data_IF_460666032190
#
_entry.id   IF_460666032190
#
_cell.length_a   1.000
_cell.length_b   1.000
_cell.length_c   1.000
_cell.angle_alpha   90.00
_cell.angle_beta   90.00
_cell.angle_gamma   90.00
#
_symmetry.space_group_name_H-M   'P 1'
#
loop_
_entity.id
_entity.type
_entity.pdbx_description
1 polymer ?
#
# COMPACT_ATOMS: atom_id res chain seq x y z
N UNK A 1 -10.61 -6.10 -29.20
CA UNK A 1 -8.87 -4.89 -28.73
C UNK A 1 -7.69 -5.73 -28.92
N UNK A 2 -6.92 -5.57 -29.74
CA UNK A 2 -5.48 -5.80 -30.05
C UNK A 2 -4.91 -5.54 -28.64
N UNK A 3 -4.43 -6.71 -28.38
CA UNK A 3 -3.28 -7.05 -26.87
C UNK A 3 -1.84 -6.31 -27.88
N UNK A 4 -1.32 -5.18 -27.15
CA UNK A 4 0.07 -4.50 -27.04
C UNK A 4 0.94 -5.97 -27.17
N UNK A 5 1.90 -5.52 -28.45
CA UNK A 5 3.06 -6.54 -28.46
C UNK A 5 4.07 -6.64 -26.96
N UNK A 6 4.69 -7.40 -27.22
CA UNK A 6 5.61 -7.10 -25.88
C UNK A 6 6.74 -5.88 -25.62
N UNK A 7 7.50 -5.68 -27.11
CA UNK A 7 8.09 -4.72 -27.42
C UNK A 7 7.19 -3.24 -26.78
N UNK A 8 5.71 -3.34 -27.12
CA UNK A 8 4.99 -1.71 -27.01
C UNK A 8 4.99 -1.89 -25.04
N UNK A 9 4.78 -3.16 -24.87
CA UNK A 9 4.87 -3.39 -23.45
C UNK A 9 6.07 -2.18 -22.76
N UNK A 10 7.20 -3.04 -23.21
CA UNK A 10 8.53 -2.41 -22.66
C UNK A 10 8.47 -1.30 -22.79
N UNK A 11 8.09 -0.54 -24.42
CA UNK A 11 8.62 0.75 -24.28
C UNK A 11 8.10 1.78 -22.99
N UNK A 12 5.93 1.64 -23.06
CA UNK A 12 5.40 2.14 -22.23
C UNK A 12 5.56 1.99 -21.20
N UNK A 13 6.49 0.80 -20.42
CA UNK A 13 7.11 0.61 -18.68
C UNK A 13 8.13 1.67 -18.41
N UNK A 14 8.77 1.54 -19.53
CA UNK A 14 10.44 2.51 -19.14
C UNK A 14 9.90 3.96 -19.45
N UNK A 15 8.67 3.98 -20.74
CA UNK A 15 8.03 6.24 -20.14
C UNK A 15 7.56 6.29 -18.85
N UNK A 16 6.87 5.18 -18.45
CA UNK A 16 6.00 5.29 -16.83
C UNK A 16 7.11 5.41 -16.36
N UNK A 17 7.97 4.40 -15.79
CA UNK A 17 9.07 4.47 -15.29
C UNK A 17 9.57 5.56 -14.93
N UNK A 18 10.17 6.37 -15.89
CA UNK A 18 10.72 7.06 -16.12
C UNK A 18 9.95 8.78 -15.67
N UNK A 19 9.01 9.08 -15.80
CA UNK A 19 7.81 10.10 -15.67
C UNK A 19 8.13 9.61 -13.68
N UNK A 20 7.67 8.97 -13.31
CA UNK A 20 7.53 8.67 -11.74
C UNK A 20 8.94 8.83 -11.09
N UNK A 21 10.07 8.38 -11.94
CA UNK A 21 11.63 8.80 -11.16
C UNK A 21 11.78 10.44 -11.45
N UNK A 22 11.07 11.18 -12.52
CA UNK A 22 11.45 12.89 -12.78
C UNK A 22 10.16 13.22 -11.88
N UNK A 23 9.55 13.01 -11.18
CA UNK A 23 8.33 13.45 -10.65
C UNK A 23 7.14 14.40 -11.10
N UNK A 24 6.86 13.93 -12.47
CA UNK A 24 6.11 14.43 -13.67
C UNK A 24 4.56 14.27 -13.48
N UNK A 25 4.11 14.48 -12.43
CA UNK A 25 2.63 13.77 -11.93
C UNK A 25 1.43 14.15 -13.41
N UNK A 26 1.72 15.10 -14.05
CA UNK A 26 0.61 15.53 -15.66
C UNK A 26 0.90 13.96 -16.01
N UNK A 27 2.60 13.68 -16.61
CA UNK A 27 3.01 12.81 -17.26
C UNK A 27 2.75 11.55 -17.06
N UNK A 28 2.75 11.37 -15.45
CA UNK A 28 2.14 9.92 -15.21
C UNK A 28 0.80 9.91 -15.58
N UNK A 29 -0.20 10.57 -15.49
CA UNK A 29 -1.09 10.39 -15.65
C UNK A 29 -1.80 10.40 -17.06
N UNK A 30 -1.22 11.42 -17.77
CA UNK A 30 -1.38 11.00 -19.28
C UNK A 30 -1.26 9.58 -19.49
N UNK A 31 -0.21 9.17 -19.03
CA UNK A 31 0.43 7.62 -18.99
C UNK A 31 -0.32 7.10 -18.90
N UNK A 32 -0.63 6.87 -18.12
CA UNK A 32 -1.96 5.71 -16.98
C UNK A 32 -2.92 5.85 -18.11
N UNK A 33 -3.77 6.64 -18.69
CA UNK A 33 -4.88 6.93 -19.14
C UNK A 33 -4.55 5.79 -20.76
N UNK A 34 -3.46 5.52 -21.21
CA UNK A 34 -2.57 5.05 -22.20
C UNK A 34 -2.76 3.45 -21.95
N UNK A 35 -2.64 3.18 -20.57
CA UNK A 35 -2.49 1.14 -20.46
C UNK A 35 -3.88 0.88 -19.65
N UNK A 36 -4.42 -0.48 -20.00
CA UNK A 36 -5.85 -0.67 -19.81
C UNK A 36 -5.99 -0.66 -18.42
N UNK A 37 -4.83 -1.04 -17.63
CA UNK A 37 -5.27 -0.73 -16.27
C UNK A 37 -4.97 0.29 -15.78
N UNK A 38 -4.54 1.30 -16.40
CA UNK A 38 -4.64 2.45 -15.82
C UNK A 38 -3.33 2.29 -14.91
N UNK A 39 -3.60 3.12 -13.57
CA UNK A 39 -3.09 3.39 -12.52
C UNK A 39 -2.37 1.69 -11.36
N UNK A 40 -3.08 1.23 -11.82
CA UNK A 40 -3.11 -0.58 -11.27
C UNK A 40 -2.28 -1.36 -12.19
N UNK A 41 -1.77 -1.20 -13.57
CA UNK A 41 -0.99 -1.09 -14.20
C UNK A 41 0.44 -2.10 -13.75
N UNK A 42 0.75 -2.97 -14.31
CA UNK A 42 2.23 -3.68 -13.64
C UNK A 42 3.18 -3.04 -14.19
N UNK A 43 4.15 -2.37 -13.84
CA UNK A 43 5.41 -1.67 -14.01
C UNK A 43 6.49 -2.00 -14.07
N UNK A 44 6.87 -3.28 -12.85
CA UNK A 44 8.58 -3.86 -13.01
C UNK A 44 8.20 -5.19 -12.54
N UNK A 45 9.71 -6.14 -12.93
CA UNK A 45 9.86 -6.97 -13.23
C UNK A 45 8.85 -8.01 -11.88
N UNK A 46 9.43 -7.12 -10.63
CA UNK A 46 8.90 -7.59 -9.17
C UNK A 46 6.87 -7.59 -8.99
N UNK A 47 6.43 -7.50 -10.43
CA UNK A 47 4.88 -6.77 -9.96
C UNK A 47 4.30 -5.82 -9.64
N UNK A 48 5.16 -4.72 -9.43
CA UNK A 48 4.71 -3.53 -8.71
C UNK A 48 3.64 -2.68 -9.74
N UNK A 49 2.79 -2.04 -9.00
CA UNK A 49 1.89 -1.47 -10.08
C UNK A 49 2.63 0.07 -10.11
N UNK A 50 2.07 0.80 -11.39
CA UNK A 50 2.30 2.25 -11.40
C UNK A 50 1.89 2.95 -9.52
N UNK A 51 0.98 2.34 -9.02
CA UNK A 51 0.37 3.07 -7.88
C UNK A 51 1.37 2.75 -6.72
N UNK A 52 2.53 1.15 -6.61
CA UNK A 52 3.12 0.69 -5.80
C UNK A 52 4.60 1.44 -5.88
N UNK A 53 4.89 2.12 -7.93
CA UNK A 53 5.87 2.85 -7.65
C UNK A 53 6.08 4.41 -7.42
N UNK A 54 4.81 4.87 -7.61
CA UNK A 54 4.33 6.39 -6.96
C UNK A 54 4.39 6.59 -5.50
N UNK A 55 4.71 5.05 -4.79
CA UNK A 55 4.58 5.79 -3.00
C UNK A 55 6.37 6.03 -2.18
N UNK A 56 7.33 5.18 -3.47
CA UNK A 56 8.66 5.35 -3.38
C UNK A 56 9.31 7.13 -3.72
N UNK A 57 8.27 7.43 -4.23
CA UNK A 57 9.19 9.07 -4.91
C UNK A 57 8.28 9.82 -3.73
N UNK A 58 7.78 10.05 -2.77
CA UNK A 58 6.77 10.21 -1.97
C UNK A 58 6.19 11.56 -2.33
N UNK A 59 5.31 11.56 -3.24
CA UNK A 59 4.56 12.21 -3.79
C UNK A 59 3.30 12.12 -3.45
N UNK A 60 3.19 12.89 -2.36
CA UNK A 60 1.79 12.20 -1.57
C UNK A 60 0.37 12.48 -2.92
N UNK A 61 0.59 13.93 -3.46
CA UNK A 61 -0.43 14.56 -4.30
C UNK A 61 -0.82 13.40 -5.40
N UNK A 62 0.47 13.48 -6.08
CA UNK A 62 0.34 11.98 -7.73
C UNK A 62 0.36 10.55 -6.81
N UNK A 63 0.01 9.99 -5.78
CA UNK A 63 -0.31 8.58 -5.58
C UNK A 63 -1.75 9.03 -5.03
N UNK A 64 -2.29 10.17 -4.33
CA UNK A 64 -3.88 10.42 -4.39
C UNK A 64 -4.71 10.89 -5.39
N UNK A 65 -4.14 11.31 -6.21
CA UNK A 65 -4.64 11.47 -7.67
C UNK A 65 -4.75 10.33 -8.57
N UNK A 66 -3.74 9.41 -8.54
CA UNK A 66 -3.83 8.05 -9.12
C UNK A 66 -4.76 6.95 -8.77
N UNK A 67 -4.89 7.28 -6.94
CA UNK A 67 -5.81 5.99 -6.38
C UNK A 67 -7.44 6.98 -7.02
N UNK A 68 -7.70 8.30 -6.70
CA UNK A 68 -9.09 8.58 -7.27
C UNK A 68 -9.42 8.11 -9.01
N UNK A 69 -8.00 7.87 -9.55
CA UNK A 69 -8.42 7.53 -11.22
C UNK A 69 -8.40 6.30 -11.39
N UNK A 70 -8.59 5.35 -9.96
CA UNK A 70 -9.20 3.90 -9.97
C UNK A 70 -10.69 3.79 -10.27
N UNK A 71 -11.24 3.41 -10.86
CA UNK A 71 -12.88 2.78 -11.27
C UNK A 71 -12.70 1.82 -9.69
N UNK A 72 -14.54 2.60 -8.76
CA UNK A 72 -14.81 1.50 -7.85
C UNK A 72 -15.11 -0.25 -8.23
N UNK A 73 -15.19 -0.01 -9.77
CA UNK A 73 -15.02 -1.64 -9.91
C UNK A 73 -13.75 -2.29 -9.79
N UNK A 74 -13.05 -1.83 -10.19
CA UNK A 74 -11.76 -2.16 -9.84
C UNK A 74 -10.72 -2.00 -8.38
N UNK A 75 -11.54 -1.54 -7.66
CA UNK A 75 -11.33 -1.63 -5.77
C UNK A 75 -10.60 -2.77 -5.15
N UNK A 76 -11.13 -3.78 -5.72
CA UNK A 76 -10.37 -5.13 -5.46
C UNK A 76 -9.37 -5.48 -6.15
N UNK A 77 -8.52 -4.46 -6.85
CA UNK A 77 -7.33 -4.84 -7.69
C UNK A 77 -6.24 -4.34 -6.66
N UNK A 78 -6.74 -3.02 -5.77
CA UNK A 78 -5.64 -2.57 -4.78
C UNK A 78 -5.51 -3.57 -3.69
N UNK A 79 -6.15 -4.82 -3.36
CA UNK A 79 -5.61 -5.42 -2.53
C UNK A 79 -4.36 -6.24 -3.67
N UNK A 80 -4.26 -5.78 -4.96
CA UNK A 80 -2.93 -7.16 -5.56
C UNK A 80 -1.45 -7.34 -4.86
N UNK A 81 -0.62 -7.86 -4.80
CA UNK A 81 -0.08 -7.98 -4.15
C UNK A 81 1.54 -8.09 -4.71
N UNK A 82 2.66 -7.57 -4.85
CA UNK A 82 3.51 -7.35 -5.16
C UNK A 82 4.49 -8.57 -4.82
N UNK A 83 5.91 -8.77 -5.47
CA UNK A 83 6.70 -9.87 -5.07
C UNK A 83 6.93 -10.53 -3.66
N UNK A 84 7.05 -9.47 -3.03
CA UNK A 84 7.29 -9.58 -1.80
C UNK A 84 5.92 -9.78 -0.89
N UNK A 85 5.05 -9.64 -1.54
CA UNK A 85 3.65 -9.66 -0.61
C UNK A 85 3.18 -8.99 -0.66
N UNK A 86 3.85 -7.28 -0.36
CA UNK A 86 3.24 -5.80 -0.15
C UNK A 86 1.56 -6.28 -1.07
N UNK A 87 0.86 -5.42 -0.58
CA UNK A 87 -0.12 -4.33 -0.98
C UNK A 87 0.46 -3.17 -1.28
N UNK A 88 -0.48 -2.26 -1.74
CA UNK A 88 0.01 -0.94 -1.57
C UNK A 88 -0.37 0.17 -0.43
N UNK A 89 -0.96 -0.83 0.78
CA UNK A 89 -1.02 0.31 1.80
C UNK A 89 0.20 -0.14 2.79
N UNK A 90 0.99 -1.51 2.24
CA UNK A 90 2.13 -1.71 3.03
C UNK A 90 3.20 -0.87 2.27
N UNK A 91 3.04 -0.16 1.05
CA UNK A 91 4.32 0.80 0.56
C UNK A 91 3.59 1.93 1.04
N UNK A 92 2.47 2.41 1.43
CA UNK A 92 1.91 3.61 1.95
C UNK A 92 2.56 4.13 3.10
N UNK A 93 2.35 2.59 4.12
CA UNK A 93 2.39 2.65 5.42
C UNK A 93 4.01 3.00 6.13
N UNK A 94 5.10 3.58 4.90
CA UNK A 94 6.17 3.81 5.16
C UNK A 94 6.68 5.04 4.85
N UNK A 95 5.14 6.22 5.45
CA UNK A 95 5.38 7.34 4.99
C UNK A 95 4.02 8.10 5.94
N UNK A 96 4.41 8.69 6.79
CA UNK A 96 3.74 9.83 8.23
C UNK A 96 2.80 10.61 7.10
N UNK A 97 3.90 10.97 5.65
CA UNK A 97 2.84 12.05 4.60
C UNK A 97 1.70 11.51 3.52
N UNK A 98 1.58 9.97 4.07
CA UNK A 98 0.47 9.16 3.05
C UNK A 98 -0.49 9.29 3.76
N UNK A 99 -0.54 9.23 4.89
CA UNK A 99 -2.21 9.30 6.16
C UNK A 99 -2.97 9.34 5.37
N UNK A 100 -3.31 10.65 4.54
CA UNK A 100 -4.57 10.48 3.58
C UNK A 100 -4.89 9.98 1.97
N UNK A 101 -3.97 9.13 1.75
CA UNK A 101 -3.99 8.40 1.07
C UNK A 101 -4.33 6.48 1.64
N UNK A 102 -3.52 6.84 2.91
CA UNK A 102 -3.85 5.20 3.63
C UNK A 102 -5.51 5.38 4.07
N UNK A 103 -6.14 6.35 4.43
CA UNK A 103 -7.55 6.74 5.03
C UNK A 103 -8.20 6.44 3.39
N UNK A 104 -8.11 7.36 2.62
CA UNK A 104 -9.24 7.01 1.02
C UNK A 104 -9.18 5.39 1.11
N UNK A 105 -7.47 4.97 1.24
CA UNK A 105 -7.77 3.76 0.46
C UNK A 105 -8.34 2.62 1.41
N UNK A 106 -8.22 2.66 2.84
CA UNK A 106 -9.32 2.16 3.68
C UNK A 106 -10.70 2.29 4.09
N UNK A 107 -11.00 3.12 3.31
CA UNK A 107 -12.31 3.85 3.03
C UNK A 107 -12.94 3.17 1.75
N UNK A 108 -11.90 2.50 0.65
CA UNK A 108 -12.47 2.30 -0.73
C UNK A 108 -12.35 0.66 0.02
N UNK A 109 -11.53 -0.09 0.37
CA UNK A 109 -11.26 -1.42 0.98
C UNK A 109 -10.67 -1.55 2.01
N UNK A 110 -11.56 -1.39 2.96
CA UNK A 110 -11.18 -2.17 4.67
C UNK A 110 -10.70 -3.12 4.77
N UNK A 111 -10.81 -4.43 4.17
CA UNK A 111 -9.94 -5.41 3.95
C UNK A 111 -8.67 -5.44 4.09
N UNK A 112 -7.98 -4.43 3.41
CA UNK A 112 -6.52 -4.08 3.62
C UNK A 112 -5.49 -3.88 4.68
N UNK A 113 -6.44 -3.60 5.23
CA UNK A 113 -5.73 -3.52 6.75
C UNK A 113 -5.56 -4.71 7.28
N UNK A 114 -6.30 -6.22 7.13
CA UNK A 114 -5.42 -7.24 7.31
C UNK A 114 -5.09 -8.05 6.40
N UNK A 115 -4.69 -7.43 5.27
CA UNK A 115 -3.50 -8.06 4.69
C UNK A 115 -2.27 -8.32 5.20
N UNK A 116 -1.44 -9.19 4.92
CA UNK A 116 -0.10 -9.80 5.60
C UNK A 116 1.30 -9.92 4.26
N UNK A 117 1.94 -9.56 4.14
CA UNK A 117 3.30 -9.65 3.13
C UNK A 117 3.76 -11.44 3.32
N UNK A 118 4.27 -11.62 2.73
CA UNK A 118 5.11 -12.56 2.56
C UNK A 118 6.15 -13.18 3.74
N UNK A 119 6.21 -11.87 4.39
CA UNK A 119 7.07 -11.84 5.53
C UNK A 119 5.94 -11.83 6.86
N UNK A 120 4.87 -12.05 6.47
CA UNK A 120 3.92 -11.78 7.90
C UNK A 120 3.56 -10.50 8.61
N UNK A 121 3.81 -9.71 7.68
CA UNK A 121 4.02 -8.52 7.91
C UNK A 121 2.41 -8.01 7.77
N UNK A 122 1.71 -6.92 8.33
CA UNK A 122 0.75 -6.05 8.16
C UNK A 122 1.33 -4.62 8.24
N UNK A 123 0.30 -3.96 7.12
CA UNK A 123 0.76 -2.46 7.01
C UNK A 123 0.87 -1.21 8.26
N UNK A 124 0.25 -1.85 9.53
CA UNK A 124 0.72 -1.52 10.83
C UNK A 124 1.86 -1.65 10.92
N UNK A 125 2.74 -3.34 11.36
CA UNK A 125 4.00 -4.07 11.25
C UNK A 125 4.75 -2.82 10.56
N UNK A 126 4.70 -2.76 9.21
CA UNK A 126 5.40 -1.92 7.96
C UNK A 126 5.76 -0.38 8.71
N UNK A 127 4.74 0.15 9.50
CA UNK A 127 5.02 1.89 10.20
C UNK A 127 5.59 1.55 11.11
N UNK A 128 5.76 0.65 12.35
CA UNK A 128 6.53 0.57 12.83
C UNK A 128 7.90 0.06 12.80
N UNK A 129 7.92 -1.24 11.74
CA UNK A 129 9.60 -0.64 11.35
C UNK A 129 9.89 0.08 10.48
N UNK A 130 9.41 0.89 9.97
CA UNK A 130 10.08 2.29 9.67
C UNK A 130 9.94 3.35 10.38
N UNK A 131 9.50 3.29 11.93
CA UNK A 131 9.52 4.78 12.51
C UNK A 131 8.46 5.40 12.46
N UNK A 132 7.84 5.31 11.59
CA UNK A 132 6.01 6.03 10.85
C UNK A 132 5.18 5.96 11.99
N UNK A 133 5.86 6.64 13.16
CA UNK A 133 4.64 6.65 14.49
C UNK A 133 3.45 7.71 14.12
N UNK A 134 2.85 8.78 13.19
CA UNK A 134 2.07 8.97 13.25
C UNK A 134 1.09 8.06 12.32
N UNK A 135 1.50 7.41 11.00
CA UNK A 135 1.07 6.79 10.23
C UNK A 135 0.60 5.23 11.21
N UNK A 136 1.49 5.16 12.40
CA UNK A 136 1.25 3.81 13.26
C UNK A 136 -0.23 4.29 13.92
N UNK A 137 -0.04 5.29 14.94
CA UNK A 137 -1.08 5.43 15.34
C UNK A 137 -2.32 5.54 14.78
N UNK A 138 -1.95 6.01 13.43
CA UNK A 138 -3.43 5.97 12.49
C UNK A 138 -4.29 4.75 12.41
N UNK A 139 -2.96 3.66 11.58
CA UNK A 139 -3.53 2.41 11.27
C UNK A 139 -3.76 1.61 12.65
N UNK A 140 -3.69 1.99 13.85
CA UNK A 140 -3.74 1.55 15.16
C UNK A 140 -5.21 1.52 15.25
N UNK A 141 -5.61 2.91 15.49
CA UNK A 141 -6.76 3.35 15.29
C UNK A 141 -7.76 2.53 14.45
N UNK A 142 -7.22 2.36 13.22
CA UNK A 142 -8.31 1.71 12.55
C UNK A 142 -8.86 0.57 12.74
N UNK A 143 -7.40 -0.08 13.49
CA UNK A 143 -7.48 -1.78 13.51
C UNK A 143 -8.84 -1.91 14.89
N UNK A 144 -8.55 -0.72 16.03
CA UNK A 144 -9.42 -0.63 17.22
C UNK A 144 -10.62 -0.21 16.59
N UNK A 145 -11.02 0.29 15.57
CA UNK A 145 -12.52 0.59 15.09
C UNK A 145 -12.80 -0.61 14.43
N UNK A 146 -12.82 -1.50 13.54
CA UNK A 146 -12.87 -2.80 13.38
C UNK A 146 -13.17 -3.48 14.28
N UNK A 147 -13.04 -4.05 15.62
CA UNK A 147 -13.57 -4.47 16.74
C UNK A 147 -13.97 -3.51 17.85
N UNK A 148 -14.68 -2.43 17.95
CA UNK A 148 -15.95 -1.56 18.35
C UNK A 148 -17.45 -1.69 17.66
N UNK A 149 -16.81 -2.16 16.84
CA UNK A 149 -18.30 -1.99 15.84
C UNK A 149 -19.28 -3.49 16.39
N UNK A 150 -18.44 -4.25 16.21
CA UNK A 150 -18.89 -5.81 16.48
C UNK A 150 -20.29 -6.05 17.69
N UNK A 151 -20.36 -4.99 18.58
CA UNK A 151 -20.63 -4.92 20.22
C UNK A 151 -20.79 -5.96 20.97
N UNK A 152 -19.47 -6.43 20.86
CA UNK A 152 -18.89 -7.79 21.83
C UNK A 152 -17.96 -6.95 22.56
N UNK A 153 -18.22 -6.67 23.66
CA UNK A 153 -17.00 -5.83 24.93
C UNK A 153 -17.33 -7.59 25.20
N UNK A 154 -16.54 -8.92 25.15
CA UNK A 154 -16.12 -9.53 25.60
C UNK A 154 -14.69 -10.35 25.39
N UNK A 155 -13.54 -10.15 25.62
CA UNK A 155 -12.55 -10.61 25.84
C UNK A 155 -11.79 -10.72 24.54
N UNK A 156 -10.72 -9.65 24.44
CA UNK A 156 -9.80 -10.14 23.64
C UNK A 156 -8.34 -9.28 23.11
N UNK A 157 -7.62 -8.86 24.38
CA UNK A 157 -6.05 -8.96 23.74
C UNK A 157 -6.00 -10.21 22.71
N UNK A 158 -6.29 -11.38 22.53
CA UNK A 158 -6.39 -12.10 21.55
C UNK A 158 -6.60 -12.35 19.79
N UNK A 159 -7.37 -11.16 19.83
CA UNK A 159 -8.19 -11.09 18.66
C UNK A 159 -7.18 -9.76 18.20
N UNK A 160 -6.27 -8.92 18.66
CA UNK A 160 -5.78 -8.05 18.30
C UNK A 160 -4.19 -8.45 17.90
N UNK A 161 -3.70 -9.60 18.80
CA UNK A 161 -2.59 -9.84 18.86
C UNK A 161 -2.15 -10.27 16.81
N UNK A 162 -2.94 -10.69 16.12
CA UNK A 162 -2.80 -10.94 14.44
C UNK A 162 -2.28 -9.79 14.17
N UNK A 163 -2.87 -8.54 14.66
CA UNK A 163 -2.29 -7.66 13.77
C UNK A 163 -0.42 -7.23 13.90
N UNK A 164 0.08 -7.64 15.31
CA UNK A 164 1.00 -7.33 15.95
C UNK A 164 2.01 -8.26 15.82
N UNK A 165 1.69 -9.16 15.16
CA UNK A 165 3.12 -10.75 15.17
C UNK A 165 2.96 -11.06 14.34
N UNK A 166 3.93 -11.45 13.44
CA UNK A 166 4.76 -12.23 12.10
C UNK A 166 4.36 -13.68 12.22
N UNK A 167 4.71 -14.19 11.03
CA UNK A 167 4.23 -15.66 10.93
C UNK A 167 5.45 -16.61 11.80
N UNK A 168 6.64 -15.69 12.45
CA UNK A 168 7.83 -16.10 12.71
C UNK A 168 7.13 -15.94 14.38
N UNK A 169 6.48 -15.20 14.68
CA UNK A 169 6.37 -14.87 16.29
C UNK A 169 6.52 -13.57 16.89
N UNK A 170 7.87 -12.98 15.75
CA UNK A 170 8.21 -12.05 15.81
C UNK A 170 6.95 -10.96 16.23
N UNK A 171 7.00 -10.01 17.17
CA UNK A 171 6.05 -8.82 17.48
C UNK A 171 6.32 -7.37 16.68
N UNK A 172 5.35 -6.91 16.38
CA UNK A 172 6.17 -5.64 16.13
C UNK A 172 7.17 -4.77 16.76
N UNK A 173 6.96 -4.95 18.08
CA UNK A 173 8.17 -4.64 18.94
C UNK A 173 9.57 -4.91 18.48
N UNK A 174 9.51 -6.27 18.41
CA UNK A 174 10.69 -6.44 17.71
C UNK A 174 11.59 -5.86 16.57
N UNK A 175 10.81 -5.58 15.80
CA UNK A 175 10.55 -4.75 14.24
C UNK A 175 11.33 -3.60 14.50
N UNK A 176 10.89 -2.58 15.28
CA UNK A 176 10.85 -1.51 15.79
C UNK A 176 12.27 -1.48 16.50
N UNK A 177 12.57 -2.38 17.13
CA UNK A 177 13.48 -2.14 18.08
C UNK A 177 15.04 -2.76 16.93
N UNK A 178 14.81 -3.76 16.20
CA UNK A 178 15.49 -4.16 15.24
C UNK A 178 16.21 -3.56 14.38
N UNK A 179 15.07 -2.63 13.82
CA UNK A 179 15.19 -1.26 12.98
C UNK A 179 15.73 0.26 13.58
N UNK A 180 15.83 0.13 14.64
CA UNK A 180 16.38 1.20 15.54
C UNK A 180 15.45 2.46 15.65
N UNK A 181 14.11 2.21 15.96
CA UNK A 181 12.86 3.12 16.00
C UNK A 181 11.92 2.94 17.04
N UNK A 182 12.67 2.97 17.83
CA UNK A 182 12.02 2.79 19.88
C UNK A 182 11.98 4.20 20.47
N UNK A 183 12.36 5.41 19.76
CA UNK A 183 12.08 6.71 20.70
C UNK A 183 10.92 7.48 20.59
#
# INVERSE_FOLDING_TARGET
MAHPTKNERHIKNRELYRALLSGNENRVIELCKQVQKGPLHELTIHHETVLHMATYGKQEKLVLSLLWEVPETENHMLAAKNDVGNTILHDVATSNKLIPTAREMLRKVPALLHERNRSGETALARAARYGKMEMFKFLDGEVKRTFTSDGKEEDGEEGHIGFYRRDDKSTILHGAVYSEHFG
#
